data_IF_621985881670
#
_entry.id   IF_621985881670
#
_cell.length_a   1.000
_cell.length_b   1.000
_cell.length_c   1.000
_cell.angle_alpha   90.00
_cell.angle_beta   90.00
_cell.angle_gamma   90.00
#
_symmetry.space_group_name_H-M   'P 1'
#
loop_
_entity.id
_entity.type
_entity.pdbx_description
1 polymer ?
#
# COMPACT_ATOMS: atom_id res chain seq x y z
N UNK A 1 -10.63 -12.24 12.76
CA UNK A 1 -9.43 -10.84 12.10
C UNK A 1 -8.70 -11.15 11.46
N UNK A 2 -8.15 -11.05 10.06
CA UNK A 2 -7.03 -11.01 9.62
C UNK A 2 -6.28 -9.84 9.59
N UNK A 3 -4.60 -10.39 9.55
CA UNK A 3 -3.55 -9.12 10.05
C UNK A 3 -2.81 -9.45 8.20
N UNK A 4 -2.40 -7.78 7.75
CA UNK A 4 -1.89 -8.09 6.66
C UNK A 4 -0.76 -7.92 6.76
N UNK A 5 -0.11 -6.66 8.39
CA UNK A 5 1.32 -6.50 8.12
C UNK A 5 2.41 -7.49 8.06
N UNK A 6 3.10 -7.04 7.24
CA UNK A 6 4.04 -8.41 6.74
C UNK A 6 4.17 -8.98 5.54
N UNK A 7 2.92 -8.84 5.27
CA UNK A 7 2.07 -10.06 4.26
C UNK A 7 1.11 -9.75 3.42
N UNK A 8 1.09 -10.60 2.11
CA UNK A 8 0.31 -10.52 1.32
C UNK A 8 -1.17 -11.76 1.66
N UNK A 9 -2.16 -11.13 1.63
CA UNK A 9 -3.42 -11.91 1.75
C UNK A 9 -4.13 -11.88 0.68
N UNK A 10 -4.97 -13.06 0.50
CA UNK A 10 -6.14 -13.57 -0.07
C UNK A 10 -7.54 -13.51 0.88
N UNK A 11 -8.42 -12.26 0.30
CA UNK A 11 -9.44 -11.90 1.18
C UNK A 11 -10.81 -11.50 0.21
N UNK A 12 -11.89 -12.21 -0.03
CA UNK A 12 -12.92 -12.04 -0.51
C UNK A 12 -12.55 -11.94 -2.24
N UNK A 13 -11.59 -12.59 -2.81
CA UNK A 13 -11.39 -12.39 -4.07
C UNK A 13 -10.47 -11.36 -4.39
N UNK A 14 -9.84 -10.28 -3.17
CA UNK A 14 -8.56 -9.14 -3.31
C UNK A 14 -7.39 -9.47 -2.91
N UNK A 15 -6.36 -9.70 -3.36
CA UNK A 15 -5.24 -9.77 -3.11
C UNK A 15 -4.68 -8.78 -2.26
N UNK A 16 -4.18 -8.25 -1.25
CA UNK A 16 -3.82 -7.20 -0.49
C UNK A 16 -2.83 -7.46 0.60
N UNK A 17 -1.55 -6.79 0.02
CA UNK A 17 -0.71 -6.20 1.50
C UNK A 17 -0.60 -5.03 2.10
N UNK A 18 -0.03 -5.47 3.20
CA UNK A 18 0.14 -4.56 4.86
C UNK A 18 1.68 -4.41 5.34
N UNK A 19 1.89 -3.06 5.36
CA UNK A 19 2.88 -2.38 5.92
C UNK A 19 2.58 -1.94 6.91
N UNK A 20 2.68 -1.84 8.24
CA UNK A 20 2.59 -1.16 9.64
C UNK A 20 3.42 -0.09 9.74
N UNK A 21 3.52 0.77 10.68
CA UNK A 21 4.62 1.16 11.86
C UNK A 21 5.36 2.65 10.55
N UNK A 22 6.22 3.11 11.21
CA UNK A 22 6.56 4.62 10.26
C UNK A 22 7.60 4.90 10.44
N UNK A 23 8.01 6.18 10.10
CA UNK A 23 9.68 6.58 10.29
C UNK A 23 9.89 6.39 11.55
N UNK A 24 11.28 6.34 11.91
CA UNK A 24 11.68 6.16 13.11
C UNK A 24 11.98 7.96 13.61
N UNK A 25 12.01 8.03 14.62
CA UNK A 25 11.62 9.43 15.01
C UNK A 25 12.20 9.40 16.31
N UNK A 26 11.45 8.84 17.51
CA UNK A 26 11.52 8.56 18.85
C UNK A 26 12.30 7.65 19.57
N UNK A 27 12.94 6.42 18.81
CA UNK A 27 12.95 5.12 18.50
C UNK A 27 11.74 4.16 19.71
N UNK A 28 10.42 4.62 19.40
CA UNK A 28 9.31 4.10 19.91
C UNK A 28 9.07 2.91 19.36
N UNK A 29 8.03 1.99 19.52
CA UNK A 29 7.67 0.53 18.70
C UNK A 29 6.85 0.77 17.45
N UNK A 30 7.43 -0.34 16.80
CA UNK A 30 6.68 0.45 15.23
C UNK A 30 7.69 0.98 14.56
N UNK A 31 8.34 2.05 14.95
CA UNK A 31 9.52 2.71 14.11
C UNK A 31 10.40 2.52 13.56
N UNK A 32 10.87 2.56 12.48
CA UNK A 32 11.98 2.18 11.04
C UNK A 32 12.69 2.85 10.67
N UNK A 33 13.45 2.42 10.55
CA UNK A 33 14.53 3.83 9.41
C UNK A 33 14.21 3.41 7.88
N UNK A 34 14.61 4.12 7.05
CA UNK A 34 13.97 3.93 5.15
C UNK A 34 14.32 2.67 5.17
N UNK A 35 15.82 2.41 5.19
CA UNK A 35 16.43 0.76 4.68
C UNK A 35 15.53 -0.20 5.54
N UNK A 36 15.32 -0.06 7.05
CA UNK A 36 14.81 -1.11 7.42
C UNK A 36 13.26 -1.66 7.05
N UNK A 37 13.02 -0.14 6.49
CA UNK A 37 11.05 -0.27 5.89
C UNK A 37 11.40 -0.79 4.50
N UNK A 38 12.51 -0.37 3.60
CA UNK A 38 12.94 -0.70 2.36
C UNK A 38 12.90 -2.56 2.55
N UNK A 39 13.51 -3.06 3.44
CA UNK A 39 13.89 -4.34 3.76
C UNK A 39 12.04 -5.43 3.82
N UNK A 40 11.12 -4.58 4.33
CA UNK A 40 10.33 -4.95 4.77
C UNK A 40 9.14 -4.88 3.20
N UNK A 41 9.44 -3.68 2.49
CA UNK A 41 8.58 -3.69 1.17
C UNK A 41 9.36 -4.62 0.12
N UNK A 42 10.46 -5.41 0.19
CA UNK A 42 11.38 -5.86 -0.38
C UNK A 42 10.57 -7.16 -0.63
N UNK A 43 10.41 -7.34 0.77
CA UNK A 43 9.52 -8.81 1.47
C UNK A 43 8.15 -8.96 0.77
N UNK A 44 7.45 -7.57 0.76
CA UNK A 44 6.20 -7.72 0.27
C UNK A 44 6.27 -8.29 -1.33
N UNK A 45 7.15 -7.20 -2.16
CA UNK A 45 7.49 -7.38 -3.51
C UNK A 45 7.84 -9.32 -3.46
N UNK A 46 8.41 -9.63 -2.87
CA UNK A 46 9.00 -11.46 -3.17
C UNK A 46 7.54 -12.16 -2.89
N UNK A 47 7.10 -11.61 -2.04
CA UNK A 47 5.73 -12.80 -1.46
C UNK A 47 4.50 -12.41 -2.72
N UNK A 48 4.00 -11.28 -3.25
CA UNK A 48 3.40 -10.58 -4.30
C UNK A 48 3.23 -11.83 -5.58
N UNK A 49 4.83 -11.90 -5.53
CA UNK A 49 5.03 -12.23 -6.80
C UNK A 49 4.91 -11.96 -8.42
N UNK A 50 5.07 -12.27 -9.37
CA UNK A 50 4.47 -11.86 -10.72
C UNK A 50 2.98 -11.50 -11.10
N UNK A 51 2.35 -11.80 -9.63
CA UNK A 51 0.68 -12.26 -10.12
C UNK A 51 0.32 -10.13 -9.45
N UNK A 52 1.17 -9.72 -8.52
CA UNK A 52 0.93 -8.30 -8.27
C UNK A 52 0.32 -8.31 -6.79
N UNK A 53 -0.58 -6.64 -6.63
CA UNK A 53 -1.55 -6.84 -5.43
C UNK A 53 -2.78 -6.14 -6.30
N UNK A 54 -3.85 -6.42 -5.43
CA UNK A 54 -5.43 -5.18 -5.54
C UNK A 54 -5.21 -4.12 -4.83
N UNK A 55 -4.30 -3.89 -3.78
CA UNK A 55 -4.45 -3.29 -2.75
C UNK A 55 -3.19 -3.33 -2.14
N UNK A 56 -2.75 -2.12 -1.66
CA UNK A 56 -1.43 -1.78 -0.21
C UNK A 56 -2.29 -1.42 0.78
N UNK A 57 -2.35 -1.62 1.61
CA UNK A 57 -2.63 -1.00 3.06
C UNK A 57 -1.48 -0.57 3.79
N UNK A 58 -0.79 0.54 4.06
CA UNK A 58 0.05 1.30 5.50
C UNK A 58 -0.27 1.98 6.24
N UNK A 59 0.37 2.15 6.93
CA UNK A 59 0.15 3.03 8.16
C UNK A 59 0.93 4.52 7.82
N UNK A 60 1.50 4.73 7.53
CA UNK A 60 2.15 5.56 6.73
C UNK A 60 2.41 6.06 5.23
N UNK A 61 2.37 7.36 5.11
CA UNK A 61 1.84 7.40 3.75
C UNK A 61 3.51 7.31 2.96
N UNK A 62 3.27 7.23 1.66
CA UNK A 62 4.80 7.75 0.74
C UNK A 62 5.46 9.34 1.02
N UNK A 63 6.63 8.82 1.39
CA UNK A 63 7.05 10.13 1.01
C UNK A 63 7.03 11.62 0.04
N UNK A 64 6.29 12.94 0.28
CA UNK A 64 6.11 13.25 -0.36
C UNK A 64 4.52 13.64 -1.24
N UNK A 65 3.89 12.12 -0.94
CA UNK A 65 2.47 11.98 -1.35
C UNK A 65 1.46 11.81 -0.38
N UNK A 66 1.58 12.68 0.49
CA UNK A 66 0.32 12.54 1.72
C UNK A 66 1.03 12.73 3.07
N UNK A 67 2.48 12.81 3.30
CA UNK A 67 3.11 13.32 4.39
C UNK A 67 3.18 14.89 5.11
N UNK A 68 4.09 14.70 6.21
CA UNK A 68 3.96 16.04 6.31
C UNK A 68 5.58 16.39 7.05
N UNK A 69 7.10 16.61 6.02
CA UNK A 69 7.66 16.34 6.18
C UNK A 69 8.61 17.35 7.22
N UNK A 70 8.00 18.35 7.87
CA UNK A 70 8.04 18.89 8.74
C UNK A 70 7.75 18.79 10.23
N UNK A 71 6.93 18.07 10.40
CA UNK A 71 6.89 16.65 11.47
C UNK A 71 7.34 15.19 11.84
N UNK A 72 8.37 15.23 12.26
CA UNK A 72 8.68 14.03 12.56
C UNK A 72 8.48 12.69 12.51
N UNK A 73 6.70 12.83 12.91
CA UNK A 73 6.09 11.72 13.32
C UNK A 73 5.63 11.42 11.80
N UNK A 74 5.13 12.41 11.45
CA UNK A 74 4.08 12.00 9.60
C UNK A 74 5.19 12.22 8.61
N UNK A 75 6.43 12.26 8.68
CA UNK A 75 7.28 12.03 7.34
C UNK A 75 7.15 10.36 6.73
N UNK A 76 7.11 10.88 5.25
CA UNK A 76 6.58 9.53 4.50
C UNK A 76 7.65 8.91 4.12
N UNK A 77 7.80 7.29 4.24
CA UNK A 77 8.11 6.16 3.71
C UNK A 77 8.77 6.39 1.83
N UNK A 78 10.02 6.56 2.09
CA UNK A 78 11.06 6.36 0.62
C UNK A 78 10.40 4.75 -0.08
N UNK A 79 10.37 4.01 0.80
CA UNK A 79 10.76 2.60 0.06
C UNK A 79 9.07 2.68 -0.61
N UNK A 80 8.31 3.15 -0.81
CA UNK A 80 6.54 2.92 -1.08
C UNK A 80 6.72 3.47 -2.59
N UNK A 81 7.48 4.31 -2.46
CA UNK A 81 7.67 4.54 -4.30
C UNK A 81 7.67 3.17 -5.64
N UNK A 82 8.65 2.39 -4.86
CA UNK A 82 9.10 1.26 -5.84
C UNK A 82 8.79 0.30 -5.33
N UNK A 83 8.19 0.36 -4.26
CA UNK A 83 6.92 -0.65 -4.05
C UNK A 83 5.83 -0.74 -4.97
N UNK A 84 5.34 0.97 -4.90
CA UNK A 84 3.97 0.89 -5.65
C UNK A 84 4.40 1.14 -7.08
N UNK A 85 5.57 0.97 -7.35
CA UNK A 85 5.57 1.18 -8.88
C UNK A 85 6.11 0.07 -9.56
N UNK A 86 6.22 -1.15 -8.42
CA UNK A 86 6.34 -2.54 -8.85
C UNK A 86 5.43 -3.86 -9.11
N UNK A 87 4.64 -2.84 -8.13
CA UNK A 87 2.98 -3.88 -7.70
C UNK A 87 1.43 -3.00 -8.44
N UNK A 88 2.12 -2.27 -8.68
CA UNK A 88 0.98 -1.47 -10.12
C UNK A 88 -0.37 -1.52 -8.60
N UNK A 89 -0.45 -1.52 -7.26
CA UNK A 89 -1.98 -1.89 -6.71
C UNK A 89 -2.73 -0.67 -7.30
N UNK A 90 -4.68 -1.06 -7.62
CA UNK A 90 -5.36 0.13 -7.98
C UNK A 90 -6.04 1.24 -6.79
N UNK A 91 -5.40 0.72 -5.35
CA UNK A 91 -5.56 0.98 -4.44
C UNK A 91 -4.39 1.35 -3.68
N UNK A 92 -3.92 2.38 -2.74
CA UNK A 92 -2.87 2.54 -2.01
C UNK A 92 -3.94 3.35 -0.85
N UNK A 93 -3.94 3.06 0.27
CA UNK A 93 -4.73 3.06 1.46
C UNK A 93 -3.79 2.95 2.53
N UNK A 94 -3.81 4.43 3.02
CA UNK A 94 -2.94 4.87 4.11
C UNK A 94 -3.56 5.38 5.48
N UNK A 95 -3.09 5.74 6.68
CA UNK A 95 -3.58 6.75 7.81
C UNK A 95 -2.43 7.71 7.89
N UNK A 96 -2.48 7.65 9.84
CA UNK A 96 -1.48 8.60 10.25
C UNK A 96 -1.39 9.83 9.86
N UNK A 97 -1.49 10.33 9.35
CA UNK A 97 -1.75 12.18 8.62
C UNK A 97 -3.16 12.33 9.30
N UNK A 98 -2.96 13.00 10.39
CA UNK A 98 -4.89 13.71 10.99
C UNK A 98 -4.53 15.44 10.47
N UNK A 99 -5.19 15.74 9.44
CA UNK A 99 -5.42 16.94 9.53
C UNK A 99 -6.39 17.98 10.07
N UNK A 100 -6.95 17.49 11.25
CA UNK A 100 -7.85 18.01 11.95
C UNK A 100 -9.18 17.81 11.46
N UNK A 101 -9.88 16.55 10.67
CA UNK A 101 -10.68 16.16 9.84
C UNK A 101 -10.42 16.82 8.72
N UNK A 102 -10.35 17.29 7.80
CA UNK A 102 -10.10 17.84 6.81
C UNK A 102 -9.95 16.63 5.75
N UNK A 103 -10.43 16.35 4.97
CA UNK A 103 -9.88 15.46 3.69
C UNK A 103 -8.65 16.05 2.99
N UNK A 104 -7.79 15.41 2.86
CA UNK A 104 -6.92 16.22 1.92
C UNK A 104 -7.33 15.01 1.00
N UNK A 105 -7.30 15.65 -0.96
CA UNK A 105 -7.31 15.20 -1.90
C UNK A 105 -6.20 13.97 -2.30
N UNK A 106 -6.73 12.86 -3.29
CA UNK A 106 -5.99 11.82 -3.62
C UNK A 106 -4.68 12.20 -4.06
N UNK A 107 -3.87 11.19 -4.12
CA UNK A 107 -2.69 11.32 -4.87
C UNK A 107 -2.45 10.22 -5.68
N UNK A 108 -1.75 10.47 -6.76
CA UNK A 108 -1.75 9.27 -7.81
C UNK A 108 -0.06 8.84 -8.10
N UNK A 109 0.34 7.72 -8.01
CA UNK A 109 1.31 7.55 -8.37
C UNK A 109 1.35 6.27 -9.46
N UNK A 110 1.38 6.68 -10.90
CA UNK A 110 1.10 5.81 -11.91
C UNK A 110 -0.16 5.79 -12.08
N UNK A 111 -0.85 4.49 -12.28
CA UNK A 111 -2.42 4.21 -12.02
C UNK A 111 -3.21 4.07 -10.81
N UNK A 112 -2.21 4.03 -9.71
CA UNK A 112 -2.23 3.89 -8.30
C UNK A 112 -2.82 4.83 -7.41
N UNK A 113 -4.05 4.74 -7.22
CA UNK A 113 -4.69 5.73 -5.96
C UNK A 113 -4.33 5.76 -5.14
N UNK A 114 -3.59 6.92 -4.46
CA UNK A 114 -3.04 6.79 -2.63
C UNK A 114 -4.31 7.52 -2.28
N UNK A 115 -4.76 7.06 -1.07
CA UNK A 115 -5.98 8.15 -0.25
C UNK A 115 -5.17 7.82 1.04
N UNK A 116 -5.56 9.63 1.80
CA UNK A 116 -5.76 8.94 3.42
C UNK A 116 -7.23 8.32 3.81
N UNK A 117 -7.36 7.45 4.41
CA UNK A 117 -8.41 7.53 4.70
C UNK A 117 -8.77 7.86 6.38
N UNK A 118 -9.70 8.67 6.73
CA UNK A 118 -9.55 9.50 7.86
C UNK A 118 -11.54 10.33 7.91
N UNK A 119 -11.87 9.51 8.61
CA UNK A 119 -12.18 8.40 9.29
C UNK A 119 -12.17 7.08 8.74
N UNK A 120 -13.32 7.11 8.23
CA UNK A 120 -13.88 5.73 7.86
C UNK A 120 -13.95 6.26 6.08
N UNK A 121 -13.65 5.37 5.04
CA UNK A 121 -13.90 5.61 3.43
C UNK A 121 -14.69 4.18 3.13
N UNK A 122 -15.74 3.92 2.19
CA UNK A 122 -16.09 3.01 1.77
C UNK A 122 -15.78 2.91 0.12
N UNK A 123 -15.30 1.60 -0.02
CA UNK A 123 -14.69 1.46 -1.42
C UNK A 123 -15.68 0.56 -1.97
N UNK A 124 -15.55 0.55 -3.46
CA UNK A 124 -16.07 -0.52 -4.51
C UNK A 124 -14.57 -0.64 -4.87
N UNK A 125 -14.11 -1.96 -4.92
CA UNK A 125 -13.03 -2.65 -5.76
C UNK A 125 -13.00 -3.45 -6.54
N UNK A 126 -12.58 -3.87 -7.53
CA UNK A 126 -12.47 -5.09 -8.63
C UNK A 126 -11.32 -5.15 -8.53
N UNK A 127 -11.63 -6.70 -8.43
CA UNK A 127 -9.74 -7.74 -8.58
C UNK A 127 -9.07 -7.45 -9.45
N UNK A 128 -8.23 -6.81 -10.27
CA UNK A 128 -7.21 -6.73 -11.48
C UNK A 128 -6.56 -7.46 -11.38
N UNK A 129 -5.87 -8.48 -10.20
CA UNK A 129 -5.39 -9.67 -10.60
C UNK A 129 -5.79 -10.57 -10.74
N UNK A 130 -7.04 -10.96 -11.13
CA UNK A 130 -7.97 -12.28 -11.01
C UNK A 130 -8.28 -11.97 -12.71
N UNK A 131 -8.90 -10.88 -13.04
CA UNK A 131 -8.95 -10.48 -14.47
C UNK A 131 -8.18 -10.59 -15.31
N UNK A 132 -6.49 -10.37 -15.45
CA UNK A 132 -5.43 -10.79 -15.99
C UNK A 132 -5.62 -12.28 -16.05
N UNK A 133 -5.57 -13.40 -14.62
CA UNK A 133 -5.42 -14.81 -14.60
C UNK A 133 -6.39 -15.23 -15.45
N UNK A 134 -7.88 -14.59 -15.23
CA UNK A 134 -9.01 -15.21 -16.14
C UNK A 134 -9.19 -14.71 -17.84
N UNK A 135 -8.66 -13.74 -18.03
CA UNK A 135 -8.00 -13.30 -19.36
C UNK A 135 -6.89 -13.97 -20.28
N UNK A 136 -5.90 -14.34 -19.60
CA UNK A 136 -4.44 -15.66 -19.90
C UNK A 136 -4.88 -16.85 -19.87
N UNK A 137 -5.86 -17.72 -19.16
CA UNK A 137 -6.35 -18.70 -19.04
C UNK A 137 -8.19 -18.68 -20.22
N UNK A 138 -8.09 -18.01 -20.34
CA UNK A 138 -9.72 -18.04 -21.72
C UNK A 138 -9.03 -18.09 -23.15
N UNK A 139 -7.51 -17.14 -23.05
CA UNK A 139 -6.63 -17.26 -24.42
C UNK A 139 -6.13 -18.50 -24.59
N UNK A 140 -5.18 -19.01 -23.74
CA UNK A 140 -5.08 -20.19 -23.59
C UNK A 140 -6.07 -21.21 -23.55
N UNK A 141 -7.17 -21.22 -23.17
CA UNK A 141 -8.13 -22.38 -23.88
C UNK A 141 -8.94 -22.33 -25.41
N UNK A 142 -8.34 -21.13 -25.71
CA UNK A 142 -8.92 -21.25 -26.98
C UNK A 142 -7.94 -21.50 -28.48
N UNK A 143 -6.76 -22.62 -27.74
CA UNK A 143 -6.06 -23.20 -28.79
C UNK A 143 -6.64 -24.54 -28.79
#
# INVERSE_FOLDING_TARGET
MVTADDRVIDVAGLRIAGLGGCVAYNGGSHQFTQAEYEERADRIVEQAGPEGIDLLLTHAPPSGLGDEPDDPSHRGIEALHPLIASLTPSWHLHGHVHPFGLAKPDRHLGTTTIRNVIPWTVLEVEAGVLLAEAEAKAEASAW
#
